data_IF_895585835883
#
_entry.id   IF_895585835883
#
_cell.length_a   1.000
_cell.length_b   1.000
_cell.length_c   1.000
_cell.angle_alpha   90.00
_cell.angle_beta   90.00
_cell.angle_gamma   90.00
#
_symmetry.space_group_name_H-M   'P 1'
#
loop_
_entity.id
_entity.type
_entity.pdbx_description
1 polymer ?
#
# COMPACT_ATOMS: atom_id res chain seq x y z
N UNK A 1 35.95 36.99 -23.94
CA UNK A 1 35.27 35.51 -23.91
C UNK A 1 34.61 35.08 -22.74
N UNK A 2 34.96 35.63 -21.50
CA UNK A 2 34.31 35.48 -20.12
C UNK A 2 32.79 35.91 -20.14
N UNK A 3 32.44 37.30 -20.80
CA UNK A 3 30.91 37.52 -20.89
C UNK A 3 30.08 36.80 -21.77
N UNK A 4 30.58 35.87 -22.86
CA UNK A 4 29.52 35.07 -23.45
C UNK A 4 29.48 33.68 -23.00
N UNK A 5 30.55 33.16 -22.00
CA UNK A 5 30.46 32.08 -20.89
C UNK A 5 29.98 32.04 -19.73
N UNK A 6 29.43 33.79 -19.34
CA UNK A 6 28.64 33.96 -18.38
C UNK A 6 27.63 34.04 -18.99
N UNK A 7 26.89 34.74 -19.56
CA UNK A 7 25.51 34.70 -20.53
C UNK A 7 25.06 33.00 -20.81
N UNK A 8 26.17 31.99 -21.26
CA UNK A 8 25.15 30.35 -21.43
C UNK A 8 25.07 29.63 -20.21
N UNK A 9 26.18 30.30 -19.11
CA UNK A 9 25.55 29.67 -18.02
C UNK A 9 24.50 30.17 -17.09
N UNK A 10 24.22 31.07 -17.57
CA UNK A 10 22.75 31.65 -17.14
C UNK A 10 21.50 30.92 -17.96
N UNK A 11 21.59 31.05 -18.65
CA UNK A 11 20.66 30.14 -19.60
C UNK A 11 20.84 28.58 -19.39
N UNK A 12 22.35 28.10 -19.31
CA UNK A 12 22.15 26.61 -18.65
C UNK A 12 21.07 26.00 -17.02
N UNK A 13 21.50 27.45 -16.41
CA UNK A 13 21.03 27.35 -15.15
C UNK A 13 19.58 27.73 -14.97
N UNK A 14 19.39 28.56 -16.16
CA UNK A 14 17.40 28.94 -16.34
C UNK A 14 16.68 27.78 -16.94
N UNK A 15 17.63 27.14 -17.59
CA UNK A 15 17.08 25.72 -18.40
C UNK A 15 17.12 24.81 -17.28
N UNK A 16 18.06 23.99 -16.13
CA UNK A 16 17.89 23.52 -15.27
C UNK A 16 17.36 24.30 -13.86
N UNK A 17 16.73 25.21 -13.68
CA UNK A 17 15.93 25.07 -13.13
C UNK A 17 14.36 24.90 -13.47
N UNK A 18 13.86 25.45 -14.84
CA UNK A 18 13.09 25.18 -15.40
C UNK A 18 12.88 23.59 -15.91
N UNK A 19 13.41 22.55 -16.18
CA UNK A 19 13.11 21.45 -16.20
C UNK A 19 12.97 20.53 -14.36
N UNK A 20 13.99 21.29 -13.76
CA UNK A 20 13.50 20.38 -12.29
C UNK A 20 11.90 20.48 -11.82
N UNK A 21 11.33 21.92 -12.46
CA UNK A 21 10.13 21.97 -12.09
C UNK A 21 9.28 21.91 -12.30
N UNK A 22 9.50 21.52 -14.06
CA UNK A 22 8.59 20.30 -15.08
C UNK A 22 9.09 19.59 -14.63
N UNK A 23 9.65 18.30 -13.93
CA UNK A 23 10.10 17.31 -13.78
C UNK A 23 9.33 17.20 -12.50
N UNK A 24 9.31 17.91 -11.37
CA UNK A 24 8.74 17.60 -10.46
C UNK A 24 6.88 17.61 -10.48
N UNK A 25 6.29 18.60 -11.20
CA UNK A 25 5.38 18.76 -11.68
C UNK A 25 4.58 17.80 -12.14
N UNK A 26 5.59 17.16 -12.98
CA UNK A 26 5.32 15.41 -13.54
C UNK A 26 4.91 14.64 -13.05
N UNK A 27 6.04 14.21 -11.60
CA UNK A 27 5.96 13.29 -10.76
C UNK A 27 4.90 13.55 -10.02
N UNK A 28 4.21 14.85 -9.44
CA UNK A 28 3.47 15.04 -8.42
C UNK A 28 2.11 14.51 -9.36
N UNK A 29 1.96 14.58 -10.60
CA UNK A 29 0.62 14.57 -11.58
C UNK A 29 0.48 12.87 -11.33
N UNK A 30 1.79 12.26 -11.91
CA UNK A 30 1.89 10.96 -12.06
C UNK A 30 1.48 10.19 -10.72
N UNK A 31 2.06 10.68 -9.25
CA UNK A 31 1.16 10.89 -7.65
C UNK A 31 -0.15 10.52 -7.76
N UNK A 32 -0.62 11.44 -7.95
CA UNK A 32 -2.27 12.45 -8.64
C UNK A 32 -3.01 11.18 -9.01
N UNK A 33 -2.39 10.60 -10.34
CA UNK A 33 -2.80 9.50 -10.74
C UNK A 33 -3.05 8.20 -9.97
N UNK A 34 -1.92 7.52 -9.71
CA UNK A 34 -1.77 6.71 -8.80
C UNK A 34 -2.70 6.69 -7.74
N UNK A 35 -2.84 7.77 -7.07
CA UNK A 35 -4.03 8.25 -6.16
C UNK A 35 -5.49 8.04 -6.29
N UNK A 36 -5.55 8.39 -7.39
CA UNK A 36 -7.12 8.41 -8.23
C UNK A 36 -7.32 7.19 -8.78
N UNK A 37 -6.32 6.05 -9.31
CA UNK A 37 -6.86 5.09 -9.63
C UNK A 37 -7.39 4.21 -8.74
N UNK A 38 -6.37 3.88 -7.26
CA UNK A 38 -6.06 3.34 -6.11
C UNK A 38 -7.75 3.57 -5.53
N UNK A 39 -7.65 4.61 -5.87
CA UNK A 39 -9.62 5.17 -4.93
C UNK A 39 -10.50 4.51 -5.60
N UNK A 40 -10.61 4.71 -7.44
CA UNK A 40 -11.53 4.08 -7.56
C UNK A 40 -11.23 2.57 -7.45
N UNK A 41 -10.47 1.96 -7.93
CA UNK A 41 -10.82 0.14 -7.52
C UNK A 41 -11.00 0.00 -5.94
N UNK A 42 -10.55 0.53 -5.28
CA UNK A 42 -11.36 0.51 -3.76
C UNK A 42 -12.59 0.77 -3.68
N UNK A 43 -12.60 1.72 -3.96
CA UNK A 43 -14.41 1.96 -4.01
C UNK A 43 -14.73 0.71 -4.57
N UNK A 44 -14.59 0.41 -6.41
CA UNK A 44 -15.34 -0.40 -7.24
C UNK A 44 -15.56 -1.50 -6.41
N UNK A 45 -14.60 -2.12 -5.41
CA UNK A 45 -14.19 -3.63 -4.66
C UNK A 45 -15.58 -3.09 -3.27
N UNK A 46 -15.53 -2.18 -2.71
CA UNK A 46 -16.25 -1.81 -1.43
C UNK A 46 -17.91 -1.68 -1.87
N UNK A 47 -18.42 -1.25 -2.99
CA UNK A 47 -19.26 -1.16 -3.40
C UNK A 47 -20.19 -2.40 -4.20
N UNK A 48 -19.53 -3.85 -3.93
CA UNK A 48 -19.57 -4.93 -4.37
C UNK A 48 -20.10 -5.79 -2.98
N UNK A 49 -19.64 -5.26 -2.03
CA UNK A 49 -19.36 -6.16 -0.82
C UNK A 49 -21.11 -6.08 -0.03
N UNK A 50 -21.21 -7.29 0.55
CA UNK A 50 -22.05 -7.29 1.33
C UNK A 50 -21.97 -6.12 2.29
N UNK A 51 -23.34 -6.35 3.21
CA UNK A 51 -23.02 -5.80 4.75
C UNK A 51 -22.07 -6.65 5.49
N UNK A 52 -21.88 -7.56 5.55
CA UNK A 52 -21.08 -8.77 6.36
C UNK A 52 -19.65 -8.44 6.20
N UNK A 53 -19.99 -8.30 4.82
CA UNK A 53 -17.67 -8.32 4.58
C UNK A 53 -17.58 -7.01 4.44
N UNK A 54 -18.42 -5.90 4.80
CA UNK A 54 -18.16 -4.14 4.82
C UNK A 54 -17.93 -4.39 6.68
N UNK A 55 -18.51 -4.91 7.49
CA UNK A 55 -18.42 -4.82 8.85
C UNK A 55 -17.10 -6.09 9.18
N UNK A 56 -17.10 -6.79 8.52
CA UNK A 56 -15.82 -8.10 8.76
C UNK A 56 -14.55 -7.16 8.46
N UNK A 57 -14.31 -6.45 7.30
CA UNK A 57 -13.04 -5.83 7.03
C UNK A 57 -12.87 -4.83 7.80
N UNK A 58 -13.44 -4.27 8.62
CA UNK A 58 -13.03 -3.29 9.89
C UNK A 58 -12.67 -4.13 11.15
N UNK A 59 -12.48 -5.25 11.12
CA UNK A 59 -12.25 -6.12 12.64
C UNK A 59 -10.81 -6.79 11.95
N UNK A 60 -10.03 -6.97 13.17
CA UNK A 60 -8.61 -7.59 13.48
C UNK A 60 -8.62 -8.63 14.34
N UNK A 61 -8.51 -9.85 13.68
CA UNK A 61 -8.56 -10.99 15.10
C UNK A 61 -7.09 -11.41 15.34
N UNK A 62 -7.31 -12.18 16.37
CA UNK A 62 -5.82 -12.60 16.98
C UNK A 62 -6.43 -14.21 16.58
N UNK A 63 -5.23 -14.99 16.40
CA UNK A 63 -5.29 -16.51 16.36
C UNK A 63 -4.34 -16.91 17.71
N UNK A 64 -4.89 -18.08 18.40
CA UNK A 64 -4.87 -18.19 19.23
C UNK A 64 -3.55 -19.29 19.52
N UNK A 65 -2.48 -19.47 18.53
CA UNK A 65 -1.31 -20.03 18.25
C UNK A 65 -0.66 -19.92 17.59
N UNK A 66 0.30 -20.96 16.85
CA UNK A 66 1.18 -21.25 16.32
C UNK A 66 0.68 -21.65 14.67
N UNK A 67 -0.53 -22.09 14.95
CA UNK A 67 -1.04 -22.73 13.38
C UNK A 67 -2.77 -22.35 13.14
N UNK A 68 -3.32 -22.55 12.06
CA UNK A 68 -4.45 -21.81 12.14
C UNK A 68 -5.40 -23.36 12.39
N UNK A 69 -5.91 -23.93 13.54
CA UNK A 69 -7.14 -24.49 13.94
C UNK A 69 -8.33 -24.53 13.52
N UNK A 70 -8.92 -25.29 13.25
CA UNK A 70 -10.37 -25.49 13.11
C UNK A 70 -11.36 -23.87 13.34
N UNK A 71 -11.09 -23.86 14.62
CA UNK A 71 -11.92 -22.60 15.09
C UNK A 71 -11.63 -21.62 14.69
N UNK A 72 -10.24 -21.04 14.29
CA UNK A 72 -9.64 -20.13 13.83
C UNK A 72 -10.20 -19.92 12.55
N UNK A 73 -10.06 -21.17 11.66
CA UNK A 73 -10.03 -21.40 10.35
C UNK A 73 -12.04 -20.54 10.41
N UNK A 74 -12.76 -21.37 11.25
CA UNK A 74 -14.29 -20.95 11.00
C UNK A 74 -14.60 -20.22 11.40
N UNK A 75 -13.77 -19.18 12.40
CA UNK A 75 -13.90 -17.92 13.18
C UNK A 75 -13.61 -16.83 11.53
N UNK A 76 -12.66 -17.05 10.72
CA UNK A 76 -12.43 -16.05 9.72
C UNK A 76 -13.03 -16.46 8.44
N UNK A 77 -13.93 -17.93 8.36
CA UNK A 77 -15.26 -17.70 7.38
C UNK A 77 -15.88 -16.86 8.31
N UNK A 78 -16.71 -17.09 9.51
CA UNK A 78 -17.80 -16.31 10.02
C UNK A 78 -17.63 -14.89 9.73
N UNK A 79 -16.87 -13.96 10.59
CA UNK A 79 -16.50 -12.86 10.42
C UNK A 79 -15.63 -12.11 9.19
N UNK A 80 -15.40 -12.95 8.37
CA UNK A 80 -14.48 -12.17 7.13
C UNK A 80 -13.52 -11.00 7.25
N UNK A 81 -12.65 -11.02 8.35
CA UNK A 81 -11.88 -9.75 8.90
C UNK A 81 -10.93 -9.41 7.83
N UNK A 82 -10.56 -7.78 8.21
CA UNK A 82 -9.87 -7.45 7.14
C UNK A 82 -8.13 -7.35 7.51
N UNK A 83 -8.17 -8.29 8.62
CA UNK A 83 -6.65 -9.02 8.54
C UNK A 83 -6.68 -9.36 10.25
N UNK A 84 -5.28 -10.26 10.48
CA UNK A 84 -4.93 -10.90 11.51
C UNK A 84 -3.60 -10.58 12.08
N UNK A 85 -3.99 -10.16 13.14
CA UNK A 85 -2.85 -9.86 14.45
C UNK A 85 -2.34 -10.79 14.66
N UNK A 86 -1.09 -11.31 14.69
CA UNK A 86 0.19 -11.89 15.14
C UNK A 86 0.76 -11.75 16.11
N UNK A 87 0.98 -12.06 17.26
CA UNK A 87 1.61 -11.73 18.23
C UNK A 87 3.15 -12.89 18.67
N UNK A 88 3.37 -12.59 19.47
CA UNK A 88 4.94 -13.21 19.78
C UNK A 88 4.42 -14.71 20.25
N UNK A 89 3.20 -15.27 20.27
CA UNK A 89 2.96 -16.58 20.78
C UNK A 89 3.18 -17.45 19.28
N UNK A 90 2.70 -16.31 18.42
CA UNK A 90 2.26 -16.97 17.15
C UNK A 90 3.63 -16.99 15.96
N UNK A 91 4.72 -16.26 16.03
CA UNK A 91 6.22 -16.11 15.80
C UNK A 91 6.66 -17.46 16.44
N UNK A 92 6.42 -18.53 15.49
CA UNK A 92 7.86 -19.35 15.30
C UNK A 92 9.07 -19.42 14.49
N UNK A 93 9.25 -20.64 14.42
CA UNK A 93 10.51 -20.66 13.10
C UNK A 93 9.70 -19.89 11.54
N UNK A 94 10.77 -19.31 11.11
CA UNK A 94 10.45 -18.87 10.01
C UNK A 94 9.34 -19.76 8.78
N UNK A 95 9.75 -20.69 8.74
CA UNK A 95 9.01 -21.79 7.75
C UNK A 95 7.07 -22.04 8.62
N UNK A 96 7.17 -22.18 9.65
CA UNK A 96 6.07 -22.09 10.52
C UNK A 96 5.11 -20.22 10.25
N UNK A 97 6.02 -18.99 10.58
CA UNK A 97 5.40 -17.91 9.86
C UNK A 97 5.09 -18.17 8.47
N UNK A 98 5.49 -18.40 7.38
CA UNK A 98 5.18 -18.96 6.42
C UNK A 98 4.48 -19.64 5.90
N UNK A 99 4.03 -20.48 6.59
CA UNK A 99 2.74 -21.57 6.57
C UNK A 99 1.43 -20.68 6.93
N UNK A 100 1.56 -19.91 8.24
CA UNK A 100 0.57 -19.22 8.54
C UNK A 100 -0.06 -17.97 7.37
N UNK A 101 0.88 -17.58 6.26
CA UNK A 101 0.75 -16.70 5.69
C UNK A 101 0.18 -17.21 4.06
N UNK A 102 0.69 -18.62 3.51
CA UNK A 102 0.37 -19.23 2.55
C UNK A 102 -0.78 -20.04 2.00
N UNK A 103 -1.15 -20.77 3.53
CA UNK A 103 -1.82 -21.38 3.61
C UNK A 103 -3.43 -20.55 3.79
#
# INVERSE_FOLDING_TARGET
MIRRFLFAFLLLLGFLTVFYYVSSYQQELQADGWDGYLESQAKSIVDKMSPEELVGQVIHVAIPGKTLDQTAEKEIQDILPGGIILFGMNLGTKQEILKLNTE
#
